data_IF_257679986395
#
_entry.id   IF_257679986395
#
_cell.length_a   1.000
_cell.length_b   1.000
_cell.length_c   1.000
_cell.angle_alpha   90.00
_cell.angle_beta   90.00
_cell.angle_gamma   90.00
#
_symmetry.space_group_name_H-M   'P 1'
#
loop_
_entity.id
_entity.type
_entity.pdbx_description
1 polymer ?
#
# COMPACT_ATOMS: atom_id res chain seq x y z
N UNK A 1 -31.84 -4.20 23.60
CA UNK A 1 -30.64 -4.06 22.72
C UNK A 1 -31.16 -2.59 22.07
N UNK A 2 -30.32 -1.22 22.88
CA UNK A 2 -31.13 -0.12 21.63
C UNK A 2 -30.68 0.14 20.61
N UNK A 3 -31.46 0.42 19.42
CA UNK A 3 -31.50 0.94 18.53
C UNK A 3 -30.65 2.58 18.12
N UNK A 4 -29.32 2.03 17.09
CA UNK A 4 -28.29 2.91 16.85
C UNK A 4 -28.80 3.25 15.65
N UNK A 5 -28.82 3.96 15.32
CA UNK A 5 -29.15 4.99 13.58
C UNK A 5 -27.99 4.78 12.98
N UNK A 6 -26.85 5.16 13.72
CA UNK A 6 -25.49 5.76 13.44
C UNK A 6 -24.85 4.51 12.97
N UNK A 7 -25.02 3.08 14.11
CA UNK A 7 -24.48 1.89 13.00
C UNK A 7 -24.82 0.98 12.09
N UNK A 8 -26.24 1.62 11.60
CA UNK A 8 -26.90 0.96 10.41
C UNK A 8 -26.46 1.93 9.23
N UNK A 9 -26.26 3.24 9.37
CA UNK A 9 -25.86 3.86 8.16
C UNK A 9 -23.99 3.35 7.98
N UNK A 10 -23.09 3.57 9.23
CA UNK A 10 -21.79 2.62 9.15
C UNK A 10 -21.67 1.31 8.37
N UNK A 11 -23.22 0.29 8.78
CA UNK A 11 -22.78 -0.89 7.70
C UNK A 11 -23.55 -0.91 6.70
N UNK A 12 -24.27 -0.54 6.02
CA UNK A 12 -24.44 0.40 4.49
C UNK A 12 -23.35 0.64 4.23
N UNK A 13 -22.76 1.79 4.65
CA UNK A 13 -20.72 1.90 4.07
C UNK A 13 -20.17 1.20 3.64
N UNK A 14 -20.10 0.24 4.89
CA UNK A 14 -19.42 -1.28 4.70
C UNK A 14 -19.56 -2.26 3.78
N UNK A 15 -20.79 -1.89 3.46
CA UNK A 15 -21.56 -3.00 2.23
C UNK A 15 -20.78 -2.29 1.13
N UNK A 16 -21.08 -1.25 0.63
CA UNK A 16 -20.77 -0.69 -0.36
C UNK A 16 -18.98 -0.93 -0.74
N UNK A 17 -17.85 -1.11 0.24
CA UNK A 17 -16.67 -1.47 -0.03
C UNK A 17 -16.31 -2.81 0.15
N UNK A 18 -17.48 -3.66 0.91
CA UNK A 18 -17.55 -5.25 0.32
C UNK A 18 -17.74 -5.42 -0.49
N UNK A 19 -18.65 -5.11 -1.44
CA UNK A 19 -18.73 -5.31 -2.48
C UNK A 19 -17.68 -4.82 -3.62
N UNK A 20 -17.24 -3.83 -3.32
CA UNK A 20 -16.30 -3.39 -4.41
C UNK A 20 -14.74 -4.35 -3.89
N UNK A 21 -14.73 -4.61 -3.35
CA UNK A 21 -13.50 -5.46 -2.59
C UNK A 21 -13.97 -7.37 -3.60
N UNK A 22 -14.93 -7.30 -3.32
CA UNK A 22 -15.35 -8.70 -4.07
C UNK A 22 -15.55 -8.76 -5.27
N UNK A 23 -15.79 -7.56 -6.05
CA UNK A 23 -15.63 -7.11 -7.69
C UNK A 23 -14.59 -7.18 -7.91
N UNK A 24 -13.50 -6.61 -6.98
CA UNK A 24 -11.60 -6.60 -7.56
C UNK A 24 -11.46 -8.18 -7.64
N UNK A 25 -11.36 -9.30 -6.34
CA UNK A 25 -11.05 -10.29 -6.02
C UNK A 25 -11.62 -11.28 -7.34
N UNK A 26 -13.11 -11.28 -7.54
CA UNK A 26 -13.85 -12.14 -7.90
C UNK A 26 -14.23 -12.16 -9.45
N UNK A 27 -13.99 -11.08 -10.36
CA UNK A 27 -14.47 -10.91 -11.15
C UNK A 27 -13.74 -9.80 -12.23
N UNK A 28 -12.28 -9.55 -11.83
CA UNK A 28 -11.26 -8.81 -12.24
C UNK A 28 -11.53 -7.29 -12.26
N UNK A 29 -12.73 -6.79 -11.84
CA UNK A 29 -12.71 -5.34 -11.75
C UNK A 29 -11.49 -4.41 -11.24
N UNK A 30 -10.32 -5.05 -11.44
CA UNK A 30 -9.41 -4.31 -11.76
C UNK A 30 -7.89 -4.93 -11.29
N UNK A 31 -6.75 -4.37 -12.27
CA UNK A 31 -5.75 -5.23 -12.18
C UNK A 31 -4.81 -4.65 -10.59
N UNK A 32 -4.03 -6.23 -10.04
CA UNK A 32 -3.62 -6.02 -8.53
C UNK A 32 -2.32 -6.35 -9.08
N UNK A 33 -1.45 -5.69 -8.27
CA UNK A 33 -0.11 -5.80 -8.15
C UNK A 33 0.18 -5.83 -6.32
N UNK A 34 0.99 -7.21 -6.58
CA UNK A 34 1.28 -8.07 -4.91
C UNK A 34 2.51 -8.02 -4.66
N UNK A 35 2.82 -7.45 -3.52
CA UNK A 35 4.18 -7.39 -3.09
C UNK A 35 4.52 -7.89 -1.94
N UNK A 36 5.45 -8.19 -1.18
CA UNK A 36 5.80 -8.78 0.33
C UNK A 36 6.58 -8.49 0.77
N UNK A 37 6.19 -7.85 1.71
CA UNK A 37 7.89 -7.59 2.80
C UNK A 37 8.22 -8.56 3.86
N UNK A 38 9.50 -9.06 4.09
CA UNK A 38 9.94 -9.92 4.78
C UNK A 38 10.11 -8.67 6.40
N UNK A 39 10.75 -10.07 7.50
CA UNK A 39 10.43 -9.38 8.87
C UNK A 39 10.85 -7.79 9.10
N UNK A 40 11.85 -7.67 8.29
CA UNK A 40 12.61 -6.35 8.27
C UNK A 40 11.41 -5.16 9.25
N UNK A 41 10.60 -5.01 8.39
CA UNK A 41 9.02 -4.23 8.63
C UNK A 41 9.29 -4.05 10.15
N UNK A 42 9.50 -5.10 10.90
CA UNK A 42 9.12 -5.50 12.48
C UNK A 42 9.59 -4.37 13.28
N UNK A 43 11.24 -4.43 12.99
CA UNK A 43 12.27 -3.44 13.60
C UNK A 43 12.00 -1.83 12.87
N UNK A 44 11.88 -1.54 11.92
CA UNK A 44 12.22 -0.60 11.20
C UNK A 44 10.93 0.12 11.07
N UNK A 45 9.81 -0.15 10.92
CA UNK A 45 8.06 0.20 10.98
C UNK A 45 8.31 0.97 9.23
N UNK A 46 9.25 0.09 8.46
CA UNK A 46 9.20 0.93 7.12
C UNK A 46 8.56 -0.41 6.34
N UNK A 47 7.90 -0.29 4.71
CA UNK A 47 7.70 -1.00 3.79
C UNK A 47 8.81 -0.54 2.52
N UNK A 48 8.83 -1.55 2.01
CA UNK A 48 10.07 -1.16 0.69
C UNK A 48 9.74 -1.12 -0.84
N UNK A 49 8.67 -0.01 -0.99
CA UNK A 49 8.39 0.21 -2.89
C UNK A 49 9.61 0.30 -3.71
N UNK A 50 9.51 -0.40 -4.63
CA UNK A 50 10.78 0.34 -5.96
C UNK A 50 9.72 1.06 -6.68
N UNK A 51 10.70 1.82 -7.26
CA UNK A 51 10.28 2.92 -8.14
C UNK A 51 10.86 3.12 -9.10
N UNK A 52 12.78 2.38 -9.42
CA UNK A 52 13.27 2.40 -10.43
C UNK A 52 13.98 1.23 -10.48
N UNK A 53 14.61 0.27 -11.73
CA UNK A 53 15.16 -0.38 -12.20
C UNK A 53 16.21 -0.20 -13.42
N UNK A 54 17.53 0.04 -12.86
CA UNK A 54 18.22 0.41 -14.28
C UNK A 54 18.12 1.71 -14.81
N UNK A 55 17.46 2.82 -13.99
CA UNK A 55 17.06 3.93 -14.78
C UNK A 55 16.15 3.99 -15.22
N UNK A 56 15.12 2.85 -15.40
CA UNK A 56 13.41 2.84 -15.82
C UNK A 56 12.73 2.56 -14.86
N UNK A 57 11.37 3.49 -15.04
CA UNK A 57 10.38 3.80 -13.86
C UNK A 57 9.91 1.98 -13.71
N UNK A 58 9.93 1.55 -12.77
CA UNK A 58 9.34 0.11 -11.71
C UNK A 58 8.55 0.10 -11.00
N UNK A 59 7.96 -1.05 -10.27
CA UNK A 59 7.40 -1.46 -9.16
C UNK A 59 6.30 -0.08 -9.52
N UNK A 60 6.00 1.07 -8.06
CA UNK A 60 5.07 1.53 -7.91
C UNK A 60 5.17 2.92 -9.26
N UNK A 61 6.23 3.28 -9.62
CA UNK A 61 6.65 4.08 -10.56
C UNK A 61 5.84 3.67 -11.88
N UNK A 62 6.27 1.87 -12.23
CA UNK A 62 6.08 1.29 -13.80
C UNK A 62 4.90 0.96 -13.39
N UNK A 63 3.76 0.40 -12.41
CA UNK A 63 3.03 -0.29 -12.51
C UNK A 63 1.37 0.27 -13.38
N UNK A 64 0.87 -0.79 -14.44
CA UNK A 64 -0.37 -0.36 -14.77
C UNK A 64 -1.77 -0.57 -13.56
N UNK A 65 -1.39 -1.14 -12.62
CA UNK A 65 -2.11 -2.30 -11.85
C UNK A 65 -3.41 -0.84 -10.93
N UNK A 66 -4.08 -1.00 -10.63
CA UNK A 66 -5.21 -0.36 -10.19
C UNK A 66 -4.95 -0.50 -8.84
N UNK A 67 -4.43 -1.70 -8.23
CA UNK A 67 -4.75 -1.69 -6.70
C UNK A 67 -3.72 -2.17 -6.52
N UNK A 68 -2.74 -1.86 -5.21
CA UNK A 68 -1.29 -2.00 -4.72
C UNK A 68 -2.00 -2.98 -3.45
N UNK A 69 -1.62 -4.64 -2.99
CA UNK A 69 -1.63 -4.83 -2.36
C UNK A 69 -0.25 -5.06 -1.99
N UNK A 70 0.13 -4.86 -0.30
CA UNK A 70 1.10 -4.94 0.25
C UNK A 70 0.61 -6.10 1.21
N UNK A 71 1.76 -7.03 1.46
CA UNK A 71 2.23 -8.02 2.54
C UNK A 71 3.03 -7.53 3.32
N UNK A 72 2.33 -8.63 5.00
CA UNK A 72 3.45 -8.09 5.65
C UNK A 72 3.61 -9.89 6.14
N UNK A 73 4.79 -9.94 6.54
CA UNK A 73 4.98 -11.58 6.47
C UNK A 73 6.13 -10.81 8.16
N UNK A 74 5.72 -12.26 9.18
CA UNK A 74 7.10 -12.51 9.65
C UNK A 74 7.01 -13.92 10.13
N UNK A 75 8.68 -14.78 9.74
CA UNK A 75 8.87 -15.91 9.92
C UNK A 75 8.20 -16.92 8.51
N UNK A 76 7.86 -15.70 7.51
CA UNK A 76 7.05 -16.48 6.27
C UNK A 76 5.52 -16.72 6.50
N UNK A 77 5.06 -16.47 7.41
CA UNK A 77 3.62 -16.16 7.54
C UNK A 77 3.25 -14.46 7.24
N UNK A 78 1.72 -14.73 6.86
CA UNK A 78 1.28 -13.66 6.41
C UNK A 78 0.46 -12.99 7.38
N UNK A 79 0.63 -11.70 8.07
CA UNK A 79 0.35 -11.27 9.51
C UNK A 79 -0.58 -10.30 9.09
N UNK A 80 -0.69 -9.03 7.95
CA UNK A 80 -1.30 -8.46 7.45
C UNK A 80 -1.33 -8.08 6.00
N UNK A 81 -2.08 -7.57 5.47
CA UNK A 81 -2.26 -6.84 3.95
C UNK A 81 -2.48 -5.39 4.27
N UNK A 82 -1.83 -3.90 3.51
CA UNK A 82 -2.29 -3.10 3.21
C UNK A 82 -2.46 -3.03 1.79
N UNK A 83 -4.02 -2.06 1.47
CA UNK A 83 -4.67 -2.42 0.22
C UNK A 83 -4.84 -1.04 -0.19
N UNK A 84 -4.23 -0.49 -1.53
CA UNK A 84 -4.12 1.18 -1.71
C UNK A 84 -4.87 1.32 -3.24
N UNK A 85 -5.80 1.57 -3.28
CA UNK A 85 -6.11 2.70 -4.67
C UNK A 85 -4.20 2.77 -4.97
N UNK A 86 -4.03 2.55 -6.63
CA UNK A 86 -3.00 2.76 -6.92
C UNK A 86 -2.33 4.10 -6.71
N UNK A 87 -3.25 4.62 -7.52
CA UNK A 87 -3.57 6.60 -7.54
C UNK A 87 -3.46 7.40 -6.18
N UNK A 88 -3.94 6.89 -5.43
CA UNK A 88 -3.53 6.94 -3.47
C UNK A 88 -2.78 6.59 -3.21
N UNK A 89 -2.06 5.96 -3.50
CA UNK A 89 -0.75 5.33 -3.08
C UNK A 89 0.78 6.25 -3.67
N UNK A 90 0.34 6.19 -5.28
CA UNK A 90 1.26 7.24 -5.12
C UNK A 90 1.49 8.84 -5.05
N UNK A 91 0.01 9.32 -4.59
CA UNK A 91 -0.25 10.55 -4.37
C UNK A 91 0.52 10.28 -2.64
N UNK A 92 0.18 9.77 -1.75
CA UNK A 92 0.70 9.51 -0.14
C UNK A 92 2.45 9.82 -0.61
N UNK A 93 2.63 8.96 -1.25
CA UNK A 93 4.34 9.10 -1.20
C UNK A 93 4.73 9.89 -1.65
N UNK A 94 4.56 10.46 -3.06
CA UNK A 94 4.65 12.17 -3.24
C UNK A 94 4.80 12.79 -2.69
N UNK A 95 3.67 12.86 -1.66
CA UNK A 95 4.03 13.86 -0.59
C UNK A 95 4.79 13.95 1.18
N UNK A 96 4.90 12.21 0.91
CA UNK A 96 5.95 12.33 2.21
C UNK A 96 7.17 12.45 1.54
N UNK A 97 7.55 12.30 -0.21
CA UNK A 97 8.43 12.07 -0.48
C UNK A 97 8.59 13.81 -0.19
N UNK A 98 7.92 14.84 -0.99
CA UNK A 98 7.85 15.83 -0.48
C UNK A 98 8.20 16.49 0.28
N UNK A 99 8.13 16.39 1.95
CA UNK A 99 8.30 16.74 2.79
C UNK A 99 9.73 15.64 3.74
N UNK A 100 10.59 15.17 2.91
CA UNK A 100 11.70 14.30 3.08
C UNK A 100 11.27 13.32 4.36
N UNK A 101 9.77 12.18 4.11
CA UNK A 101 9.67 11.47 5.14
C UNK A 101 10.04 10.09 5.09
N UNK A 102 10.25 10.07 3.46
CA UNK A 102 10.54 8.72 2.42
C UNK A 102 12.02 8.54 2.44
N UNK A 103 12.85 7.71 2.77
CA UNK A 103 14.23 7.81 2.26
C UNK A 103 14.42 6.87 1.38
N UNK A 104 15.27 6.90 0.39
CA UNK A 104 15.86 6.32 -1.34
C UNK A 104 17.21 5.60 -0.88
N UNK A 105 16.71 4.58 -1.35
CA UNK A 105 18.05 3.66 -0.61
C UNK A 105 18.73 2.90 -2.25
N UNK A 106 19.61 1.84 -2.30
CA UNK A 106 19.77 1.36 -3.44
C UNK A 106 19.57 0.04 -3.20
N UNK A 107 18.92 -0.93 -4.13
CA UNK A 107 18.59 -2.51 -3.53
C UNK A 107 18.53 -3.56 -4.81
N UNK A 108 18.32 -4.51 -5.03
CA UNK A 108 18.31 -5.79 -5.67
C UNK A 108 19.47 -6.29 -6.55
N UNK A 109 19.82 -6.63 -7.27
CA UNK A 109 20.84 -7.35 -7.82
C UNK A 109 21.54 -6.33 -8.50
N UNK A 110 22.81 -6.33 -7.70
CA UNK A 110 23.90 -5.20 -8.30
C UNK A 110 23.20 -3.77 -7.93
N UNK A 111 22.77 -3.67 -7.31
CA UNK A 111 21.98 -2.00 -6.62
C UNK A 111 21.35 -1.37 -7.54
N UNK A 112 20.62 -2.46 -8.66
CA UNK A 112 20.35 -1.57 -10.02
C UNK A 112 18.95 -0.82 -9.63
N UNK A 113 18.21 -1.58 -8.47
CA UNK A 113 17.22 -0.74 -7.93
C UNK A 113 17.15 0.73 -7.20
N UNK A 114 16.08 1.30 -7.35
CA UNK A 114 15.93 2.33 -6.66
C UNK A 114 14.34 2.12 -5.97
N UNK A 115 14.86 2.02 -4.29
CA UNK A 115 13.91 1.60 -3.46
C UNK A 115 13.86 2.57 -2.19
N UNK A 116 12.10 3.55 -2.06
CA UNK A 116 11.48 4.15 -1.17
C UNK A 116 11.47 3.35 -0.14
N UNK A 117 12.13 3.77 1.21
CA UNK A 117 11.72 3.01 2.33
C UNK A 117 10.44 3.92 3.11
N UNK A 118 9.23 3.19 2.85
CA UNK A 118 8.22 4.31 3.76
C UNK A 118 7.64 4.08 4.29
N UNK A 119 7.85 4.72 6.31
CA UNK A 119 7.24 4.25 7.13
C UNK A 119 5.44 4.10 7.13
N UNK A 120 5.15 2.86 7.86
CA UNK A 120 3.99 2.15 7.81
C UNK A 120 2.64 3.43 8.12
N UNK A 121 3.09 4.18 9.54
CA UNK A 121 2.65 4.87 10.19
C UNK A 121 2.25 5.74 9.21
N UNK A 122 2.76 6.93 8.30
CA UNK A 122 2.59 7.68 7.83
C UNK A 122 1.62 7.24 6.61
N UNK A 123 1.48 6.13 6.00
CA UNK A 123 0.69 5.25 4.92
C UNK A 123 -0.70 5.64 5.23
N UNK A 124 -0.84 5.07 6.83
CA UNK A 124 -1.96 4.92 6.95
C UNK A 124 -2.69 6.56 7.87
N UNK A 125 -1.78 7.03 8.23
CA UNK A 125 -2.60 8.39 9.56
C UNK A 125 -1.67 9.62 8.72
N UNK A 126 -1.98 9.46 7.42
CA UNK A 126 -1.83 10.91 6.75
C UNK A 126 -2.71 11.76 6.88
N UNK A 127 -2.12 13.00 7.01
CA UNK A 127 -3.09 14.22 7.19
C UNK A 127 -3.54 15.31 5.83
N UNK A 128 -3.15 14.57 4.89
CA UNK A 128 -2.95 15.28 3.60
C UNK A 128 -4.61 15.21 3.16
N UNK A 129 -5.42 13.88 3.46
CA UNK A 129 -6.75 13.97 3.00
C UNK A 129 -7.77 14.61 3.74
N UNK A 130 -7.55 15.46 5.04
CA UNK A 130 -8.38 16.06 6.32
C UNK A 130 -9.01 17.37 5.41
#
# INVERSE_FOLDING_TARGET
>A
MTYNPDFDIDLEFGLVYEEKLKNILQSGGGKIEVKTERDTWVNTGNIAIEVSYKGRPSGLAGTKADWWFHILTIRGDMISMLCFPVPKLKYIIRELFKKEEVRTVKGGDNNDSEILLVPINKLVTTSFFK
#
